data_IF_516287876401
#
_entry.id   IF_516287876401
#
_cell.length_a   1.000
_cell.length_b   1.000
_cell.length_c   1.000
_cell.angle_alpha   90.00
_cell.angle_beta   90.00
_cell.angle_gamma   90.00
#
_symmetry.space_group_name_H-M   'P 1'
#
loop_
_entity.id
_entity.type
_entity.pdbx_description
1 polymer ?
#
# COMPACT_ATOMS: atom_id res chain seq x y z
N UNK A 1 2.14 4.24 -9.25
CA UNK A 1 2.01 3.41 -8.33
C UNK A 1 1.50 2.10 -8.62
N UNK A 2 2.56 0.59 -8.00
CA UNK A 2 1.55 -0.48 -8.57
C UNK A 2 2.11 -1.60 -7.45
N UNK A 3 1.47 -0.94 -6.10
CA UNK A 3 1.12 -1.54 -4.73
C UNK A 3 -0.21 -2.32 -5.35
N UNK A 4 -0.64 -2.17 -5.99
CA UNK A 4 -2.09 -3.06 -6.36
C UNK A 4 -1.54 -4.41 -7.03
N UNK A 5 -0.21 -4.48 -7.57
CA UNK A 5 -0.12 -5.75 -8.20
C UNK A 5 0.61 -7.19 -6.88
N UNK A 6 0.68 -6.16 -5.87
CA UNK A 6 2.06 -6.78 -4.86
C UNK A 6 1.23 -8.20 -4.74
N UNK A 7 1.82 -9.33 -4.35
CA UNK A 7 1.28 -10.39 -3.50
C UNK A 7 1.98 -10.88 -2.70
N UNK A 8 2.88 -9.57 -1.57
CA UNK A 8 3.45 -9.94 -0.67
C UNK A 8 3.83 -8.17 -0.08
N UNK A 9 3.26 -7.97 0.95
CA UNK A 9 3.56 -6.95 1.40
C UNK A 9 3.87 -6.92 2.95
N UNK A 10 5.66 -6.14 2.88
CA UNK A 10 6.30 -5.73 3.92
C UNK A 10 5.80 -4.42 4.93
N UNK A 11 5.80 -4.74 6.00
CA UNK A 11 5.42 -3.56 7.00
C UNK A 11 5.76 -3.97 8.54
N UNK A 12 6.60 -2.70 9.08
CA UNK A 12 7.36 -2.79 10.09
C UNK A 12 6.53 -2.04 11.52
N UNK A 13 6.87 -2.56 12.66
CA UNK A 13 6.12 -1.93 13.51
C UNK A 13 7.11 -1.89 14.67
N UNK A 14 7.50 -0.43 15.47
CA UNK A 14 6.83 0.83 14.63
C UNK A 14 7.62 0.74 13.13
N UNK A 15 7.05 1.82 12.74
CA UNK A 15 6.87 2.67 11.16
C UNK A 15 8.17 2.92 11.32
N UNK A 16 9.68 3.21 10.46
CA UNK A 16 11.04 3.61 10.33
C UNK A 16 10.45 5.17 10.21
N UNK A 17 10.95 5.61 10.76
CA UNK A 17 10.85 7.61 10.75
C UNK A 17 12.23 8.12 9.80
N UNK A 18 12.70 7.01 9.51
CA UNK A 18 14.11 7.64 8.95
C UNK A 18 14.23 7.68 7.42
N UNK A 19 12.95 7.53 6.14
CA UNK A 19 12.62 7.93 5.04
C UNK A 19 12.77 9.12 4.45
N UNK A 20 13.65 9.92 4.20
CA UNK A 20 13.48 10.73 3.36
C UNK A 20 12.88 11.22 2.11
N UNK A 21 12.48 12.19 2.31
CA UNK A 21 11.83 12.84 0.67
C UNK A 21 10.38 11.76 0.73
N UNK A 22 9.87 10.88 0.57
CA UNK A 22 9.00 9.88 0.64
C UNK A 22 8.31 9.30 1.60
N UNK A 23 8.74 9.48 2.71
CA UNK A 23 8.48 9.12 3.73
C UNK A 23 6.86 9.29 4.33
N UNK A 24 6.40 10.45 3.76
CA UNK A 24 5.05 10.79 4.35
C UNK A 24 3.99 10.04 3.54
N UNK A 25 4.19 9.79 2.25
CA UNK A 25 3.82 9.01 1.26
C UNK A 25 3.37 7.45 1.56
N UNK A 26 4.70 6.98 1.96
CA UNK A 26 4.93 5.79 2.33
C UNK A 26 3.88 5.51 4.01
N UNK A 27 4.55 6.34 4.73
CA UNK A 27 2.99 6.44 6.21
C UNK A 27 1.79 6.45 5.84
N UNK A 28 1.21 6.93 4.69
CA UNK A 28 0.34 7.34 4.56
C UNK A 28 -0.17 5.94 4.07
N UNK A 29 0.13 5.36 2.63
CA UNK A 29 -0.32 3.77 2.50
C UNK A 29 0.12 2.71 3.55
N UNK A 30 1.10 3.20 4.31
CA UNK A 30 1.39 1.66 5.43
C UNK A 30 -0.10 1.72 6.45
N UNK A 31 -0.36 3.06 7.16
CA UNK A 31 -1.59 3.19 7.54
C UNK A 31 -3.06 2.82 6.90
N UNK A 32 -3.39 3.10 5.42
CA UNK A 32 -4.21 2.63 4.76
C UNK A 32 -4.40 1.30 4.75
N UNK A 33 -3.13 0.87 4.60
CA UNK A 33 -3.18 -0.94 4.14
C UNK A 33 -3.34 -1.76 5.35
N UNK A 34 -2.92 -1.20 7.09
CA UNK A 34 -3.19 -1.29 8.11
C UNK A 34 -4.77 -1.96 8.81
N UNK A 35 -5.25 -0.52 7.72
CA UNK A 35 -6.74 -0.95 8.21
C UNK A 35 -7.72 -1.60 7.46
N UNK A 36 -6.98 -2.31 6.60
CA UNK A 36 -8.09 -2.96 5.67
C UNK A 36 -7.29 -4.16 5.68
N UNK A 37 -6.03 -4.82 6.25
CA UNK A 37 -4.90 -5.91 6.09
C UNK A 37 -6.06 -7.23 6.05
N UNK A 38 -6.40 -7.21 7.19
CA UNK A 38 -7.53 -8.31 6.83
C UNK A 38 -8.35 -8.89 5.87
N UNK A 39 -9.18 -8.08 5.59
CA UNK A 39 -9.73 -8.02 3.91
C UNK A 39 -9.31 -8.74 2.80
N UNK A 40 -8.00 -8.38 2.36
CA UNK A 40 -7.22 -8.03 1.30
C UNK A 40 -6.07 -9.53 1.78
N UNK A 41 -5.61 -9.86 3.13
CA UNK A 41 -4.22 -10.33 3.28
C UNK A 41 -4.29 -11.37 4.01
N UNK A 42 -3.66 -11.97 4.33
CA UNK A 42 -3.28 -12.82 5.45
C UNK A 42 -2.14 -12.65 5.89
N UNK A 43 -1.64 -13.10 7.30
CA UNK A 43 -0.70 -13.05 7.64
C UNK A 43 0.24 -14.21 7.53
N UNK A 44 1.52 -13.86 7.15
CA UNK A 44 2.67 -14.71 6.36
C UNK A 44 3.77 -15.29 7.17
N UNK A 45 4.17 -14.57 7.71
CA UNK A 45 5.72 -14.63 8.61
C UNK A 45 5.94 -12.90 9.36
N UNK A 46 6.05 -13.09 10.62
CA UNK A 46 6.80 -12.27 11.57
C UNK A 46 8.57 -12.11 11.68
N UNK A 47 8.91 -10.78 11.82
CA UNK A 47 10.44 -11.15 11.91
C UNK A 47 11.00 -9.97 13.30
N UNK A 48 11.32 -10.73 14.56
CA UNK A 48 11.61 -9.39 15.56
C UNK A 48 13.20 -9.50 14.92
N UNK A 49 13.59 -8.07 14.84
CA UNK A 49 14.76 -7.77 14.17
C UNK A 49 15.74 -7.38 15.56
N UNK A 50 15.21 -7.93 16.89
CA UNK A 50 15.95 -7.49 18.53
C UNK A 50 16.30 -6.30 18.37
N UNK A 51 15.96 -5.17 18.45
CA UNK A 51 15.74 -3.75 18.63
C UNK A 51 14.39 -3.04 18.82
N UNK A 52 13.59 -4.08 19.09
CA UNK A 52 12.52 -3.36 19.42
C UNK A 52 11.56 -2.80 17.85
N UNK A 53 12.42 -3.07 16.79
CA UNK A 53 11.01 -3.38 15.50
C UNK A 53 10.72 -4.84 14.80
N UNK A 54 9.65 -5.19 14.66
CA UNK A 54 8.88 -6.49 14.14
C UNK A 54 8.59 -6.23 12.68
N UNK A 55 9.43 -6.52 11.71
CA UNK A 55 8.49 -7.05 10.59
C UNK A 55 7.82 -7.94 10.23
N UNK A 56 6.64 -8.00 9.19
CA UNK A 56 5.91 -8.61 9.14
C UNK A 56 5.63 -8.68 7.83
N UNK A 57 5.07 -10.01 7.18
CA UNK A 57 4.86 -10.12 6.19
C UNK A 57 3.26 -10.64 5.72
N UNK A 58 2.87 -10.03 4.62
CA UNK A 58 1.38 -10.10 4.37
C UNK A 58 1.33 -10.54 3.13
N UNK A 59 0.64 -11.78 3.02
CA UNK A 59 0.05 -12.43 1.74
C UNK A 59 -0.95 -11.76 1.22
N UNK A 60 -0.83 -11.56 -0.50
CA UNK A 60 -2.75 -11.33 -0.65
C UNK A 60 -3.49 -12.49 -0.77
N UNK A 61 -4.63 -12.34 -0.64
CA UNK A 61 -5.21 -13.36 -0.53
C UNK A 61 -6.92 -12.67 -1.10
N UNK A 62 -7.16 -12.02 -1.80
CA UNK A 62 -7.86 -11.18 -2.61
C UNK A 62 -7.47 -10.73 -4.12
N UNK A 63 -7.91 -10.70 -4.95
CA UNK A 63 -7.40 -10.33 -5.92
C UNK A 63 -8.29 -8.56 -5.93
N UNK A 64 -6.43 -7.66 -6.51
CA UNK A 64 -7.28 -6.23 -6.46
C UNK A 64 -8.63 -6.06 -6.87
N UNK A 65 -9.17 -4.81 -6.48
CA UNK A 65 -10.60 -4.77 -7.31
C UNK A 65 -10.61 -3.12 -7.37
N UNK A 66 -11.45 -2.49 -7.95
CA UNK A 66 -11.68 -0.96 -7.79
C UNK A 66 -11.63 -0.18 -6.70
N UNK A 67 -12.59 -1.01 -6.00
CA UNK A 67 -12.75 -0.46 -4.79
C UNK A 67 -11.74 -0.52 -3.99
N UNK A 68 -10.65 -1.17 -4.07
CA UNK A 68 -9.60 -1.17 -2.83
C UNK A 68 -8.77 0.10 -3.62
N UNK A 69 -8.37 0.30 -5.48
CA UNK A 69 -7.75 0.69 -5.79
C UNK A 69 -7.91 2.09 -5.51
N UNK A 70 -9.54 2.73 -5.69
CA UNK A 70 -10.04 3.93 -4.97
C UNK A 70 -9.60 4.22 -3.22
N UNK A 71 -9.74 3.07 -2.58
CA UNK A 71 -9.12 3.73 -1.47
C UNK A 71 -7.96 3.97 -0.98
N UNK A 72 -7.19 3.25 -1.63
CA UNK A 72 -5.45 4.14 -1.61
C UNK A 72 -5.48 5.07 -2.07
N UNK A 73 -6.13 5.32 -3.86
CA UNK A 73 -5.92 6.82 -3.99
C UNK A 73 -6.32 7.73 -3.52
N UNK A 74 -7.45 7.58 -2.64
CA UNK A 74 -8.07 8.98 -1.38
C UNK A 74 -6.97 9.44 -0.36
N UNK A 75 -6.19 8.53 0.01
CA UNK A 75 -5.50 8.96 1.32
C UNK A 75 -4.19 9.67 -0.05
N UNK A 76 -4.32 10.14 -1.33
CA UNK A 76 -2.78 11.10 -2.14
C UNK A 76 -3.87 12.29 -2.80
N UNK A 77 -4.82 12.69 -2.61
CA UNK A 77 -5.68 13.86 -3.43
C UNK A 77 -4.98 15.29 -3.34
N UNK A 78 -3.97 15.22 -2.76
CA UNK A 78 -2.90 16.10 -2.66
C UNK A 78 -1.85 16.06 -4.09
N UNK A 79 -1.35 15.11 -3.75
CA UNK A 79 -0.62 14.35 -4.28
C UNK A 79 -1.09 14.20 -6.21
N UNK A 80 -2.30 13.29 -6.21
CA UNK A 80 -3.51 13.15 -7.36
C UNK A 80 -3.24 14.49 -8.11
N UNK A 81 -4.14 15.59 -7.62
CA UNK A 81 -4.01 17.06 -8.32
C UNK A 81 -2.87 17.40 -8.73
N UNK A 82 -1.75 17.37 -8.15
CA UNK A 82 -0.15 17.83 -8.70
C UNK A 82 0.22 16.68 -9.71
N UNK A 83 0.03 15.88 -9.66
CA UNK A 83 0.80 14.59 -10.44
C UNK A 83 -0.06 13.59 -10.82
N UNK A 84 -1.24 13.89 -11.83
CA UNK A 84 -2.46 12.72 -11.63
C UNK A 84 -1.52 12.02 -12.95
N UNK A 85 -0.84 11.71 -13.49
CA UNK A 85 0.02 10.82 -14.60
C UNK A 85 0.38 9.84 -13.61
N UNK A 86 1.08 10.45 -12.26
CA UNK A 86 1.32 9.48 -11.24
C UNK A 86 0.32 8.74 -10.45
N UNK A 87 -0.65 8.66 -10.42
CA UNK A 87 -1.61 8.29 -9.26
C UNK A 87 -3.16 8.29 -9.96
N UNK A 88 -4.16 8.95 -10.02
CA UNK A 88 -5.43 8.16 -11.08
C UNK A 88 -5.00 7.76 -12.44
N UNK A 89 -4.49 8.74 -12.81
CA UNK A 89 -4.60 8.34 -14.72
C UNK A 89 -3.59 7.25 -14.77
N UNK A 90 -2.66 6.80 -13.35
CA UNK A 90 -1.84 5.39 -13.72
C UNK A 90 -3.03 4.09 -13.16
N UNK A 91 -3.54 4.95 -12.16
CA UNK A 91 -4.58 3.62 -11.53
C UNK A 91 -5.74 3.34 -12.79
N UNK A 92 -6.18 3.82 -13.33
CA UNK A 92 -7.48 4.00 -14.24
C UNK A 92 -6.75 3.11 -15.51
N UNK A 93 -5.59 3.22 -15.75
CA UNK A 93 -4.61 2.48 -17.10
C UNK A 93 -4.69 1.35 -16.38
N UNK A 94 -4.35 0.92 -15.27
CA UNK A 94 -4.05 -0.22 -14.88
C UNK A 94 -5.18 -0.81 -14.21
N UNK A 95 -6.30 -0.65 -13.78
CA UNK A 95 -7.55 -0.93 -13.76
C UNK A 95 -8.20 -1.46 -15.47
N UNK A 96 -8.35 -0.83 -16.07
CA UNK A 96 -8.57 -0.80 -17.54
C UNK A 96 -8.02 -2.09 -18.15
N UNK A 97 -6.51 -2.51 -17.75
CA UNK A 97 -5.67 -3.56 -18.84
C UNK A 97 -5.93 -4.76 -18.07
N UNK A 98 -7.06 -4.51 -17.27
CA UNK A 98 -7.51 -5.75 -16.12
C UNK A 98 -8.84 -6.25 -16.37
N UNK A 99 -9.71 -5.07 -16.91
CA UNK A 99 -11.03 -4.97 -16.97
C UNK A 99 -11.77 -5.05 -16.23
N UNK A 100 -11.02 -4.28 -14.93
CA UNK A 100 -11.54 -3.49 -13.80
C UNK A 100 -12.46 -1.89 -14.00
#
# INVERSE_FOLDING_TARGET
MQFFEAKYVLTADPFPQTFVGNGEMSHKLNERFLAVRDEYFALEANFDMGNGTTFTIWRRTVAPTRAEVEYYLSAFKEEDAQYPEMFSQSAESWLAARGL
#
